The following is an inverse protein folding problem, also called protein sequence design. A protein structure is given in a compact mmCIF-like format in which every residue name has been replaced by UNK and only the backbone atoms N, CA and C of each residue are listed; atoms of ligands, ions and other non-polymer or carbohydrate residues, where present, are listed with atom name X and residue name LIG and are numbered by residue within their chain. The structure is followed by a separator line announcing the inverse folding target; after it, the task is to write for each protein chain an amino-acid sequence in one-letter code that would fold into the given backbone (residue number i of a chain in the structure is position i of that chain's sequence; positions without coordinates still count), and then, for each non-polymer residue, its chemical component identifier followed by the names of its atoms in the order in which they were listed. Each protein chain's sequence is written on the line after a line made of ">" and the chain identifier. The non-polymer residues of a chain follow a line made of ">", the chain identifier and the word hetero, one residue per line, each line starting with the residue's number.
data_IF_881047879738
#
_entry.id   IF_881047879738
#
_cell.length_a   1.000
_cell.length_b   1.000
_cell.length_c   1.000
_cell.angle_alpha   90.00
_cell.angle_beta   90.00
_cell.angle_gamma   90.00
#
_symmetry.space_group_name_H-M   'P 1'
#
loop_
_entity.id
_entity.type
_entity.pdbx_description
1 polymer ?
#
# COMPACT_ATOMS: atom_id res chain seq x y z
N UNK A 1 -3.67 -3.82 -7.01
CA UNK A 1 -2.55 -3.34 -5.76
C UNK A 1 -1.30 -3.37 -5.52
N UNK A 2 -0.57 -2.60 -4.89
CA UNK A 2 0.52 -2.40 -4.80
C UNK A 2 1.57 -2.44 -3.52
N UNK A 3 2.12 -3.68 -4.24
CA UNK A 3 3.16 -3.88 -2.66
C UNK A 3 4.47 -3.77 -2.86
N UNK A 4 5.10 -3.52 -1.49
CA UNK A 4 7.16 -3.51 -1.46
C UNK A 4 7.31 -2.77 -0.60
N UNK A 5 8.41 -2.04 0.12
CA UNK A 5 8.49 -1.61 1.34
C UNK A 5 8.50 -0.07 1.62
N UNK A 6 8.54 0.39 2.42
CA UNK A 6 8.48 1.77 2.79
C UNK A 6 9.55 2.42 1.49
N UNK A 7 8.86 3.65 1.17
CA UNK A 7 10.20 4.34 0.29
C UNK A 7 10.72 3.97 -1.32
N UNK A 8 9.72 2.57 -1.31
CA UNK A 8 9.55 2.03 -2.61
C UNK A 8 8.97 2.88 -4.27
N UNK A 9 8.32 3.93 -4.02
CA UNK A 9 7.35 4.75 -4.55
C UNK A 9 6.20 4.21 -5.07
N UNK A 10 5.41 3.28 -4.32
CA UNK A 10 4.30 2.82 -4.36
C UNK A 10 3.20 4.07 -4.36
N UNK A 11 3.41 4.91 -3.36
CA UNK A 11 2.57 6.00 -3.64
C UNK A 11 2.22 7.06 -4.74
N UNK A 12 3.59 7.11 -5.22
CA UNK A 12 3.63 7.89 -6.64
C UNK A 12 3.41 7.18 -7.89
N UNK A 13 3.22 5.59 -8.05
CA UNK A 13 3.00 4.84 -8.87
C UNK A 13 1.39 5.27 -8.92
N UNK A 14 0.57 4.65 -7.25
CA UNK A 14 -0.40 4.90 -7.59
C UNK A 14 -0.96 5.99 -7.42
N UNK A 15 -0.89 7.66 -7.29
CA UNK A 15 -1.18 8.31 -7.62
C UNK A 15 -1.08 8.85 -9.35
N UNK A 16 -0.22 8.34 -10.09
CA UNK A 16 -0.27 8.16 -11.44
C UNK A 16 -1.79 7.02 -12.11
N UNK A 17 -1.91 5.67 -11.50
CA UNK A 17 -2.89 5.39 -11.99
C UNK A 17 -3.62 5.69 -12.04
N UNK A 18 -4.43 6.06 -10.64
CA UNK A 18 -5.59 6.95 -9.61
C UNK A 18 -5.73 8.10 -10.82
N UNK A 19 -4.83 8.39 -11.21
CA UNK A 19 -4.84 9.78 -12.05
C UNK A 19 -5.57 9.30 -13.44
N UNK A 20 -4.52 8.68 -14.29
CA UNK A 20 -5.05 8.25 -15.43
C UNK A 20 -6.01 7.19 -15.53
N UNK A 21 -6.56 6.43 -14.84
CA UNK A 21 -7.51 5.31 -14.82
C UNK A 21 -8.72 6.22 -14.16
N UNK A 22 -8.89 6.82 -13.36
CA UNK A 22 -10.09 7.71 -12.77
C UNK A 22 -10.56 6.68 -11.75
N UNK A 23 -9.57 5.85 -10.99
CA UNK A 23 -10.02 4.92 -9.74
C UNK A 23 -9.40 5.91 -8.65
N UNK A 24 -10.25 5.44 -7.61
CA UNK A 24 -9.51 5.87 -6.26
C UNK A 24 -8.46 5.29 -5.67
N UNK A 25 -7.62 6.18 -5.39
CA UNK A 25 -6.48 5.68 -4.26
C UNK A 25 -6.89 5.47 -2.75
N UNK A 26 -6.67 4.43 -2.62
CA UNK A 26 -6.82 4.07 -0.97
C UNK A 26 -5.49 3.39 -0.33
N UNK A 27 -4.42 5.23 0.26
CA UNK A 27 -3.99 4.53 0.82
C UNK A 27 -3.96 4.50 2.66
N UNK A 28 -3.38 3.64 2.87
CA UNK A 28 -4.21 3.42 4.18
C UNK A 28 -3.05 4.05 5.22
N UNK A 29 -2.03 4.33 4.71
CA UNK A 29 -1.12 5.22 5.17
C UNK A 29 -1.43 6.32 5.51
N UNK A 30 -1.92 7.08 4.53
CA UNK A 30 -3.01 8.19 4.73
C UNK A 30 -4.04 8.12 5.42
N UNK A 31 -5.30 7.26 5.70
CA UNK A 31 -6.35 7.05 6.07
C UNK A 31 -5.90 7.33 8.10
N UNK A 32 -5.01 6.60 8.41
CA UNK A 32 -3.85 6.52 9.78
C UNK A 32 -3.58 8.01 10.34
N UNK A 33 -2.85 8.62 8.91
CA UNK A 33 -2.53 9.86 9.86
C UNK A 33 -3.63 10.80 9.40
N UNK A 34 -4.35 10.77 8.93
CA UNK A 34 -5.66 11.67 9.61
C UNK A 34 -6.65 11.19 10.79
N UNK A 35 -6.29 10.11 11.06
CA UNK A 35 -7.02 9.44 12.06
C UNK A 35 -6.00 10.01 13.69
N UNK A 36 -4.83 9.80 13.54
CA UNK A 36 -4.12 10.07 15.18
C UNK A 36 -4.34 11.25 14.85
N UNK A 37 -4.68 12.45 14.10
CA UNK A 37 -4.47 13.91 14.53
C UNK A 37 -5.93 14.34 14.80
N UNK A 38 -7.05 13.14 15.21
CA UNK A 38 -8.33 13.79 15.99
C UNK A 38 -7.65 13.51 17.55
N UNK A 39 -8.76 14.38 18.28
CA UNK A 39 -8.69 14.57 19.42
C UNK A 39 -9.67 13.20 20.31
N UNK A 40 -9.08 11.97 19.46
CA UNK A 40 -10.03 11.37 20.11
C UNK A 40 -8.73 10.16 21.26
N UNK A 41 -9.76 9.36 21.85
CA UNK A 41 -8.98 8.21 22.24
C UNK A 41 -8.24 7.02 21.41
N UNK A 42 -8.83 6.99 20.29
CA UNK A 42 -8.61 6.23 19.16
C UNK A 42 -7.35 7.03 18.40
N UNK A 43 -7.24 8.02 18.24
CA UNK A 43 -6.60 9.36 17.39
C UNK A 43 -4.95 9.14 18.28
N UNK A 44 -5.22 9.44 19.67
CA UNK A 44 -3.77 8.87 20.30
C UNK A 44 -2.98 8.04 20.36
N UNK A 45 -4.20 6.91 20.44
CA UNK A 45 -3.70 5.65 20.51
C UNK A 45 -2.99 5.16 19.12
N UNK A 46 -3.58 5.36 18.01
CA UNK A 46 -3.06 5.66 16.50
C UNK A 46 -1.52 6.08 16.33
N UNK A 47 -2.15 7.62 17.03
CA UNK A 47 -0.48 8.50 17.42
C UNK A 47 0.91 7.90 17.93
N UNK A 48 0.62 7.09 18.88
CA UNK A 48 1.27 6.12 19.56
C UNK A 48 2.29 5.11 18.99
N UNK A 49 1.36 4.25 18.02
CA UNK A 49 1.76 3.09 17.37
C UNK A 49 2.14 3.79 16.03
N UNK A 50 1.90 4.21 15.68
CA UNK A 50 2.09 4.82 14.20
C UNK A 50 3.60 5.99 14.25
N UNK A 51 4.06 6.17 15.23
CA UNK A 51 4.94 7.41 15.40
C UNK A 51 6.24 6.14 15.78
N UNK A 52 5.97 5.15 16.45
CA UNK A 52 6.94 4.04 16.83
C UNK A 52 7.56 3.16 15.29
N UNK A 53 6.44 3.41 14.31
CA UNK A 53 6.65 2.89 13.09
C UNK A 53 5.65 1.57 13.04
N UNK A 54 5.09 1.00 14.20
CA UNK A 54 4.58 -0.03 14.39
C UNK A 54 3.48 -0.49 13.22
N UNK A 55 3.04 -1.65 13.40
CA UNK A 55 1.50 -1.94 12.44
C UNK A 55 0.38 -1.74 13.27
N UNK A 56 -0.67 -1.13 12.66
CA UNK A 56 -1.89 -0.79 13.34
C UNK A 56 -2.24 -2.01 13.42
N UNK A 57 -3.32 -2.77 14.73
CA UNK A 57 -4.20 -3.67 14.64
C UNK A 57 -4.75 -4.29 13.22
N UNK A 58 -4.94 -5.25 12.89
CA UNK A 58 -5.45 -6.02 11.79
C UNK A 58 -7.28 -5.75 11.74
N UNK A 59 -7.88 -5.85 13.52
CA UNK A 59 -9.35 -5.58 13.30
C UNK A 59 -9.66 -4.06 13.05
N UNK A 60 -8.76 -3.26 13.64
CA UNK A 60 -8.96 -1.80 12.96
C UNK A 60 -8.96 -2.05 11.66
N UNK A 61 -7.95 -1.93 10.57
CA UNK A 61 -7.44 -2.07 9.67
C UNK A 61 -8.23 -2.45 8.66
N UNK A 62 -9.11 -3.51 8.88
CA UNK A 62 -9.71 -4.58 8.12
C UNK A 62 -11.21 -3.54 7.99
N UNK A 63 -11.65 -3.20 9.38
CA UNK A 63 -12.93 -2.61 9.43
C UNK A 63 -13.02 -1.10 8.66
N UNK A 64 -11.75 -0.40 8.35
CA UNK A 64 -11.43 0.76 7.99
C UNK A 64 -11.36 0.14 5.85
N UNK A 65 -10.82 -0.74 5.82
CA UNK A 65 -10.94 -0.98 4.29
C UNK A 65 -12.14 -2.04 4.26
N UNK A 66 -13.23 -2.30 4.68
CA UNK A 66 -14.31 -2.71 4.72
C UNK A 66 -15.27 -1.56 4.13
N UNK A 67 -15.23 -0.58 5.43
CA UNK A 67 -15.83 0.72 5.24
C UNK A 67 -15.52 1.46 3.88
N UNK A 68 -14.46 1.32 3.39
CA UNK A 68 -13.70 2.30 2.29
C UNK A 68 -14.27 1.91 1.01
N UNK A 69 -14.43 0.50 1.04
CA UNK A 69 -14.70 -0.12 -0.43
C UNK A 69 -16.13 -0.54 -0.38
N UNK A 70 -16.98 0.03 0.33
CA UNK A 70 -18.58 -0.01 0.67
C UNK A 70 -19.02 1.80 0.19
N UNK A 71 -17.80 2.54 -0.61
CA UNK A 71 -18.49 3.81 -0.71
C UNK A 71 -18.54 3.69 -2.72
N UNK A 72 -19.62 4.01 -2.88
CA UNK A 72 -19.68 3.98 -4.49
C UNK A 72 -18.93 4.40 -5.75
N UNK A 73 -17.59 5.12 -4.89
CA UNK A 73 -16.37 5.49 -5.75
C UNK A 73 -15.63 4.23 -6.53
N UNK A 74 -15.70 3.00 -5.39
CA UNK A 74 -14.91 2.53 -5.89
C UNK A 74 -14.95 1.17 -6.87
N UNK A 75 -16.51 1.53 -7.45
CA UNK A 75 -17.31 0.22 -8.09
C UNK A 75 -16.11 0.27 -9.35
N UNK A 76 -16.15 1.58 -9.77
CA UNK A 76 -15.35 1.37 -11.48
C UNK A 76 -13.90 0.72 -11.41
N UNK A 77 -13.29 0.39 -10.01
CA UNK A 77 -12.17 -0.22 -9.93
C UNK A 77 -11.47 0.93 -8.50
N UNK A 78 -10.13 0.44 -7.80
CA UNK A 78 -9.64 1.23 -6.96
C UNK A 78 -7.89 0.47 -6.84
N UNK A 79 -7.11 1.66 -6.11
CA UNK A 79 -5.80 1.50 -5.83
C UNK A 79 -5.32 1.15 -4.68
N UNK A 80 -5.16 -0.34 -4.09
CA UNK A 80 -4.88 -0.16 -2.79
C UNK A 80 -3.55 -0.15 -2.67
N UNK A 81 -2.83 0.67 -1.95
CA UNK A 81 -1.72 1.07 -1.33
C UNK A 81 -1.32 0.71 0.35
N UNK A 82 -0.49 0.39 0.60
CA UNK A 82 -0.19 0.30 2.28
C UNK A 82 -1.20 -1.15 2.73
N UNK A 83 -2.30 -1.56 2.36
CA UNK A 83 -2.89 -3.08 2.61
C UNK A 83 -3.11 -4.12 1.63
N UNK A 84 -2.85 -5.25 1.67
CA UNK A 84 -2.51 -6.13 3.20
C UNK A 84 -0.99 -6.12 3.73
N UNK A 85 -1.10 -5.77 4.94
CA UNK A 85 0.70 -5.73 5.71
C UNK A 85 0.97 -7.77 6.68
N UNK A 86 -0.28 -8.00 6.80
CA UNK A 86 -0.27 -9.04 7.31
C UNK A 86 -1.04 -10.26 6.40
N UNK A 87 -0.55 -11.61 7.04
CA UNK A 87 -1.83 -13.08 6.34
C UNK A 87 -3.19 -12.54 6.68
N UNK A 88 -3.35 -12.07 7.88
CA UNK A 88 -4.74 -12.00 8.34
C UNK A 88 -5.73 -11.00 7.89
N UNK A 89 -4.65 -9.83 7.11
CA UNK A 89 -5.56 -8.61 6.43
C UNK A 89 -5.85 -9.02 4.80
N UNK A 90 -4.68 -10.13 4.55
CA UNK A 90 -5.06 -10.66 2.98
C UNK A 90 -6.08 -11.28 2.54
N UNK A 91 -6.23 -11.88 3.99
CA UNK A 91 -7.82 -13.31 4.10
C UNK A 91 -8.60 -12.48 3.97
N UNK A 92 -8.77 -11.63 4.80
CA UNK A 92 -9.56 -10.60 5.08
C UNK A 92 -10.24 -9.92 3.72
N UNK A 93 -9.30 -9.48 3.05
CA UNK A 93 -9.43 -8.77 1.73
C UNK A 93 -9.95 -9.20 0.54
N UNK A 94 -9.45 -10.65 0.82
CA UNK A 94 -9.79 -11.57 -0.28
C UNK A 94 -11.60 -12.09 0.02
N UNK A 95 -11.86 -11.95 1.25
CA UNK A 95 -13.70 -12.23 1.63
C UNK A 95 -14.09 -10.97 1.27
N UNK A 96 -13.33 -9.96 1.88
CA UNK A 96 -14.29 -8.51 1.37
C UNK A 96 -14.32 -8.69 -0.20
N UNK A 97 -13.69 -8.56 -0.76
CA UNK A 97 -13.61 -8.40 -2.65
C UNK A 97 -14.64 -9.43 -3.00
N UNK A 98 -14.51 -10.83 -2.56
CA UNK A 98 -15.53 -11.73 -3.14
C UNK A 98 -17.12 -11.81 -2.72
N UNK A 99 -17.09 -10.98 -1.23
CA UNK A 99 -18.44 -10.38 -1.11
C UNK A 99 -19.22 -9.42 -1.95
N UNK A 100 -18.15 -8.82 -2.62
CA UNK A 100 -18.64 -7.51 -3.18
C UNK A 100 -18.65 -8.23 -4.86
N UNK A 101 -18.14 -9.81 -5.43
CA UNK A 101 -18.43 -10.17 -6.73
C UNK A 101 -17.50 -9.44 -7.18
N UNK A 102 -15.63 -9.10 -6.94
CA UNK A 102 -14.67 -8.20 -7.18
C UNK A 102 -13.62 -9.28 -6.54
N UNK A 103 -12.58 -8.82 -7.59
CA UNK A 103 -11.35 -9.84 -7.27
C UNK A 103 -9.92 -8.80 -7.80
N UNK A 104 -8.82 -8.89 -6.99
CA UNK A 104 -7.68 -8.38 -7.61
C UNK A 104 -7.27 -8.84 -8.87
N UNK A 105 -7.26 -7.76 -9.86
CA UNK A 105 -6.80 -8.07 -11.37
C UNK A 105 -5.26 -8.25 -11.01
N UNK A 106 -4.12 -7.73 -10.61
CA UNK A 106 -2.98 -7.21 -10.94
C UNK A 106 -2.43 -6.80 -9.22
N UNK A 107 -1.38 -7.55 -9.05
CA UNK A 107 -0.30 -7.07 -8.23
C UNK A 107 0.83 -6.74 -8.52
N UNK A 108 0.83 -5.27 -7.83
CA UNK A 108 2.41 -4.74 -8.63
C UNK A 108 3.48 -5.01 -7.25
N UNK A 109 4.83 -6.08 -7.43
CA UNK A 109 5.39 -5.93 -6.40
C UNK A 109 6.12 -4.90 -6.74
N UNK A 110 7.11 -3.65 -5.36
CA UNK A 110 8.01 -2.31 -6.14
C UNK A 110 9.13 -3.82 -5.18
N UNK A 111 10.33 -3.65 -5.94
CA UNK A 111 11.37 -4.02 -5.49
C UNK A 111 12.30 -2.90 -5.59
N UNK A 112 13.39 -2.90 -4.85
CA UNK A 112 14.33 -1.77 -4.06
C UNK A 112 15.78 -3.22 -3.40
N UNK A 113 16.62 -2.98 -4.05
CA UNK A 113 17.54 -4.03 -4.01
C UNK A 113 18.50 -3.60 -2.72
N UNK A 114 18.21 -2.42 -2.33
CA UNK A 114 19.34 -1.81 -1.28
C UNK A 114 18.04 -0.89 -0.36
N UNK A 115 18.06 -1.54 1.17
CA UNK A 115 17.86 -1.01 2.23
C UNK A 115 17.88 0.55 2.52
N UNK A 116 19.37 0.42 2.21
CA UNK A 116 20.02 1.92 2.77
C UNK A 116 19.08 3.11 1.78
N UNK A 117 19.06 2.97 1.07
CA UNK A 117 18.11 3.75 -0.48
C UNK A 117 16.92 4.03 -0.09
N UNK A 118 16.22 3.14 0.82
CA UNK A 118 14.81 3.23 1.39
C UNK A 118 14.87 3.96 2.32
N UNK A 119 15.88 3.83 2.96
CA UNK A 119 15.90 4.33 4.53
C UNK A 119 16.29 6.36 3.88
N UNK A 120 17.13 6.32 2.99
CA UNK A 120 17.09 7.95 2.39
C UNK A 120 16.21 8.42 1.90
N UNK A 121 15.38 7.40 0.82
CA UNK A 121 14.32 8.40 0.21
C UNK A 121 12.78 8.85 1.17
N UNK A 122 13.05 8.35 2.40
CA UNK A 122 12.22 8.18 3.65
C UNK A 122 12.56 9.37 4.51
N UNK A 123 13.93 10.00 4.68
CA UNK A 123 14.45 10.55 5.25
C UNK A 123 14.32 12.24 4.37
N UNK A 124 14.48 11.69 3.10
CA UNK A 124 14.02 12.89 2.14
C UNK A 124 12.51 13.44 1.93
N UNK A 125 11.55 12.43 1.98
CA UNK A 125 10.49 12.63 2.27
C UNK A 125 10.07 13.29 3.66
N UNK A 126 10.65 12.75 4.26
CA UNK A 126 10.34 13.24 6.28
C UNK A 126 10.15 14.84 5.67
N UNK A 127 11.92 15.36 5.20
CA UNK A 127 11.86 16.78 5.57
C UNK A 127 11.42 17.29 4.22
N UNK A 128 11.05 17.21 3.10
CA UNK A 128 9.85 17.63 2.28
C UNK A 128 8.76 18.08 2.46
N UNK A 129 7.95 16.73 3.17
CA UNK A 129 6.43 16.63 3.34
C UNK A 129 5.73 16.77 5.03
N UNK A 130 7.14 17.09 5.52
CA UNK A 130 6.74 17.59 7.29
C UNK A 130 6.23 16.04 8.19
N UNK A 131 6.72 15.12 7.50
CA UNK A 131 6.14 13.91 8.20
C UNK A 131 7.46 13.65 9.57
N UNK A 132 7.05 14.20 10.84
CA UNK A 132 7.12 13.58 11.94
C UNK A 132 7.39 12.16 12.27
N UNK A 133 6.59 11.28 11.99
CA UNK A 133 6.76 9.99 11.97
C UNK A 133 7.42 9.05 11.25
N UNK A 134 7.81 9.75 10.15
CA UNK A 134 9.19 8.92 9.86
C UNK A 134 10.77 9.85 10.02
N UNK A 135 10.89 9.03 11.51
CA UNK A 135 12.29 8.78 12.01
C UNK A 135 13.26 7.88 12.22
N UNK A 136 14.36 8.02 12.28
CA UNK A 136 15.68 6.92 11.72
C UNK A 136 15.06 5.37 11.95
N UNK A 137 14.26 5.49 13.44
CA UNK A 137 14.11 4.11 14.47
C UNK A 137 12.70 3.61 13.99
N UNK A 138 11.80 4.82 13.47
CA UNK A 138 10.81 4.05 13.38
C UNK A 138 10.51 3.67 11.72
N UNK A 139 11.34 4.72 10.21
CA UNK A 139 12.18 3.59 9.37
C UNK A 139 12.13 2.64 9.58
N UNK A 140 13.59 2.64 10.32
CA UNK A 140 14.22 0.92 10.54
C UNK A 140 12.50 0.15 10.58
N UNK A 141 12.54 0.14 11.69
CA UNK A 141 11.08 -0.58 11.98
C UNK A 141 10.02 -1.39 11.45
N UNK A 142 9.72 -0.23 10.76
CA UNK A 142 8.48 -0.74 9.56
C UNK A 142 9.61 -1.21 8.52
N UNK A 143 10.39 -1.14 7.98
CA UNK A 143 11.51 -1.68 6.83
C UNK A 143 11.55 -3.86 7.77
N UNK A 144 11.73 -3.58 9.00
CA UNK A 144 11.98 -4.94 9.77
C UNK A 144 10.41 -5.55 9.46
N UNK A 145 9.03 -5.44 9.96
CA UNK A 145 7.92 -5.25 9.84
C UNK A 145 7.69 -5.85 8.28
N UNK A 146 7.92 -4.98 7.66
CA UNK A 146 7.44 -5.26 5.94
C UNK A 146 8.36 -6.74 5.89
N UNK A 147 9.30 -6.92 6.29
CA UNK A 147 10.34 -7.94 5.75
C UNK A 147 9.33 -9.47 6.11
N UNK A 148 9.57 -9.02 8.12
CA UNK A 148 8.82 -9.81 8.54
C UNK A 148 7.39 -10.24 8.12
N UNK A 149 6.37 -9.57 7.43
CA UNK A 149 5.25 -10.12 7.72
C UNK A 149 4.27 -9.76 6.43
N UNK A 150 4.91 -8.43 5.78
CA UNK A 150 4.72 -8.20 4.12
C UNK A 150 4.87 -8.65 3.28
N UNK A 151 6.55 -9.19 3.16
CA UNK A 151 6.99 -9.57 2.15
C UNK A 151 6.50 -11.08 1.85
N UNK A 152 6.09 -11.84 2.98
CA UNK A 152 5.57 -13.24 2.51
C UNK A 152 3.97 -13.18 1.67
N UNK A 153 3.69 -12.34 1.97
CA UNK A 153 2.16 -12.06 0.82
C UNK A 153 2.75 -11.91 -0.03
N UNK A 154 3.52 -11.71 -1.17
CA UNK A 154 3.51 -11.78 -2.42
C UNK A 154 3.73 -13.03 -2.76
N UNK A 155 4.32 -13.66 -2.07
CA UNK A 155 4.09 -15.43 -2.84
C UNK A 155 2.78 -15.71 -2.49
N UNK A 156 2.06 -15.43 -1.40
CA UNK A 156 0.81 -15.74 -1.30
C UNK A 156 -0.18 -15.65 -2.04
N UNK A 157 0.12 -14.13 -3.07
CA UNK A 157 -1.14 -14.28 -4.15
C UNK A 157 0.10 -14.53 -5.39
N UNK A 158 1.20 -14.79 -5.16
CA UNK A 158 1.55 -15.30 -6.78
C UNK A 158 1.40 -16.96 -6.70
N UNK A 159 1.40 -17.75 -5.34
CA UNK A 159 0.62 -18.78 -5.65
C UNK A 159 -0.94 -19.12 -5.73
N UNK A 160 -1.65 -18.04 -4.88
CA UNK A 160 -2.79 -18.29 -4.51
C UNK A 160 -3.41 -17.46 -6.39
N UNK A 161 -2.75 -16.69 -6.78
CA UNK A 161 -3.68 -15.93 -8.05
C UNK A 161 -2.90 -16.18 -9.48
N UNK A 162 -1.58 -16.15 -9.20
CA UNK A 162 -0.10 -16.21 -10.26
C UNK A 162 -0.34 -14.74 -11.03
N UNK A 163 -1.13 -13.57 -10.10
CA UNK A 163 -0.96 -12.09 -11.03
C UNK A 163 -0.61 -11.06 -10.43
N UNK A 164 0.92 -11.46 -9.77
CA UNK A 164 1.70 -11.05 -9.23
C UNK A 164 3.09 -10.48 -10.19
N UNK A 165 3.03 -8.72 -10.48
CA UNK A 165 4.11 -8.58 -11.80
C UNK A 165 5.42 -7.44 -10.80
N UNK A 166 6.41 -8.06 -11.15
CA UNK A 166 7.72 -7.31 -10.50
C UNK A 166 7.98 -6.04 -11.15
N UNK A 167 7.95 -5.09 -10.23
CA UNK A 167 8.50 -3.60 -10.59
C UNK A 167 9.78 -2.81 -10.31
N UNK A 168 10.89 -2.67 -11.29
CA UNK A 168 11.79 -2.65 -10.52
C UNK A 168 11.87 -0.93 -10.43
N UNK A 169 12.05 -0.48 -9.07
CA UNK A 169 11.20 0.85 -8.36
C UNK A 169 12.46 1.55 -7.82
N UNK A 170 13.71 1.21 -8.90
CA UNK A 170 15.02 2.43 -8.40
C UNK A 170 15.15 3.05 -10.18
N UNK A 171 14.27 2.69 -11.10
CA UNK A 171 14.22 3.75 -12.44
C UNK A 171 13.54 4.62 -12.26
N UNK A 172 13.79 5.87 -13.10
CA UNK A 172 12.90 6.88 -13.15
C UNK A 172 11.13 7.05 -12.93
N UNK A 173 10.28 7.48 -12.61
CA UNK A 173 9.07 7.43 -12.04
C UNK A 173 8.27 6.98 -13.35
N UNK A 174 8.63 7.78 -14.48
CA UNK A 174 8.00 7.80 -16.22
C UNK A 174 8.42 6.33 -16.58
N UNK A 175 9.42 6.24 -16.54
CA UNK A 175 9.58 4.81 -17.14
C UNK A 175 8.72 3.49 -16.02
N UNK A 176 8.91 3.30 -14.92
CA UNK A 176 8.22 2.61 -14.03
C UNK A 176 6.78 2.65 -14.21
N UNK A 177 6.28 3.96 -14.32
CA UNK A 177 4.85 4.24 -14.75
C UNK A 177 4.17 3.79 -16.15
N UNK A 178 5.17 3.37 -17.20
CA UNK A 178 5.46 2.71 -18.31
C UNK A 178 4.83 1.61 -18.51
N UNK A 179 5.67 1.32 -17.86
CA UNK A 179 5.73 -0.58 -17.29
C UNK A 179 4.67 -1.31 -16.63
N UNK A 180 3.76 -0.29 -15.70
CA UNK A 180 2.60 -0.27 -14.81
C UNK A 180 1.42 -0.26 -16.06
N UNK A 181 1.28 1.16 -15.94
CA UNK A 181 0.57 1.41 -17.40
C UNK A 181 0.53 0.27 -18.42
N UNK A 182 1.64 -0.55 -19.14
CA UNK A 182 1.66 -1.56 -20.42
C UNK A 182 0.92 -3.00 -19.59
N UNK A 183 0.97 -3.30 -18.59
CA UNK A 183 0.46 -4.00 -17.69
C UNK A 183 -1.14 -3.94 -17.76
N UNK A 184 -1.52 -2.39 -17.16
CA UNK A 184 -2.96 -2.53 -17.07
C UNK A 184 -3.94 -2.44 -18.28
N UNK A 185 -3.43 -1.60 -19.23
CA UNK A 185 -4.08 -1.74 -20.46
C UNK A 185 -4.15 -2.94 -21.38
N UNK A 186 -2.90 -3.63 -21.30
CA UNK A 186 -3.28 -5.35 -21.28
C UNK A 186 -4.52 -6.31 -20.82
N UNK A 187 -4.96 -5.95 -19.15
CA UNK A 187 -5.95 -6.03 -18.60
C UNK A 187 -7.46 -5.58 -19.39
N UNK A 188 -7.33 -4.06 -19.24
CA UNK A 188 -8.74 -3.72 -19.97
C UNK A 188 -8.77 -4.63 -21.43
N UNK A 189 -8.27 -4.59 -21.46
CA UNK A 189 -8.23 -6.00 -23.57
C UNK A 189 -8.63 -6.88 -23.36
N UNK A 190 -8.79 -7.74 -22.22
CA UNK A 190 -8.91 -8.85 -22.32
C UNK A 190 -10.58 -9.12 -20.97
N UNK A 191 -11.34 -8.09 -20.98
CA UNK A 191 -12.43 -7.68 -20.47
C UNK A 191 -13.78 -7.61 -21.43
#
# INVERSE_FOLDING_TARGET
>A
MLMGPQGSGKGTQAKLISKTYGVPHIATGDMIREMKELPTDLGRELKDIYDRGDLVGDELMIRLIDSRLDRGDTLPGLVLDGFPRTMAQAEALDTLLRGLGRDIDVVFEFRVADRDTLLERMLKRAAEEGRSDDTPEAIRRRLDLYEEQTAPLVEYYRATRGNVVGVHAERPIEEVFAEIRETLDGLEGRR
#
